data_IF_894198948662
#
_entry.id   IF_894198948662
#
_cell.length_a   1.000
_cell.length_b   1.000
_cell.length_c   1.000
_cell.angle_alpha   90.00
_cell.angle_beta   90.00
_cell.angle_gamma   90.00
#
_symmetry.space_group_name_H-M   'P 1'
#
loop_
_entity.id
_entity.type
_entity.pdbx_description
1 polymer ?
#
# COMPACT_ATOMS: atom_id res chain seq x y z
N UNK A 1 43.72 -52.85 -30.23
CA UNK A 1 42.23 -52.69 -29.99
C UNK A 1 42.39 -52.14 -28.14
N UNK A 2 43.62 -51.87 -27.58
CA UNK A 2 43.41 -51.20 -26.46
C UNK A 2 43.45 -49.73 -26.90
N UNK A 3 44.13 -49.10 -27.60
CA UNK A 3 44.31 -47.90 -27.97
C UNK A 3 42.47 -47.10 -28.10
N UNK A 4 41.68 -48.15 -28.89
CA UNK A 4 40.33 -47.48 -29.08
C UNK A 4 39.30 -47.40 -27.96
N UNK A 5 40.02 -48.23 -26.83
CA UNK A 5 39.08 -47.93 -25.53
C UNK A 5 39.50 -47.04 -25.18
N UNK A 6 40.97 -46.22 -24.86
CA UNK A 6 41.11 -45.31 -23.99
C UNK A 6 40.51 -43.62 -24.80
N UNK A 7 40.19 -44.18 -26.19
CA UNK A 7 40.04 -42.92 -26.38
C UNK A 7 38.66 -42.92 -26.43
N UNK A 8 38.17 -44.31 -26.49
CA UNK A 8 36.45 -44.04 -26.25
C UNK A 8 36.32 -43.62 -24.73
N UNK A 9 37.13 -43.57 -23.91
CA UNK A 9 36.90 -43.31 -22.25
C UNK A 9 37.29 -41.99 -22.03
N UNK A 10 38.36 -41.68 -22.42
CA UNK A 10 38.50 -39.65 -22.62
C UNK A 10 37.69 -39.51 -23.67
N UNK A 11 37.12 -39.78 -24.63
CA UNK A 11 35.60 -39.00 -25.34
C UNK A 11 34.51 -38.96 -24.06
N UNK A 12 34.55 -40.05 -23.35
CA UNK A 12 33.38 -40.38 -22.60
C UNK A 12 33.57 -39.46 -21.42
N UNK A 13 35.05 -39.52 -20.89
CA UNK A 13 34.92 -38.12 -19.32
C UNK A 13 34.69 -36.61 -20.21
N UNK A 14 35.62 -36.31 -21.27
CA UNK A 14 35.53 -35.22 -22.06
C UNK A 14 33.63 -34.72 -22.25
N UNK A 15 32.77 -35.82 -22.42
CA UNK A 15 30.95 -35.61 -22.22
C UNK A 15 30.39 -35.77 -20.57
N UNK A 16 31.60 -36.39 -19.89
CA UNK A 16 30.77 -36.03 -18.60
C UNK A 16 31.25 -34.88 -18.18
N UNK A 17 32.45 -34.29 -18.32
CA UNK A 17 32.97 -33.32 -18.16
C UNK A 17 32.38 -32.04 -18.50
N UNK A 18 31.54 -32.19 -19.90
CA UNK A 18 30.74 -30.91 -20.37
C UNK A 18 29.46 -30.74 -20.17
N UNK A 19 28.95 -31.63 -18.96
CA UNK A 19 27.62 -31.40 -18.73
C UNK A 19 26.78 -32.53 -19.38
N UNK A 20 27.02 -32.54 -20.60
CA UNK A 20 26.23 -33.82 -21.66
C UNK A 20 25.88 -35.10 -21.67
N UNK A 21 25.84 -34.79 -20.09
CA UNK A 21 25.56 -36.37 -19.79
C UNK A 21 24.33 -37.20 -20.06
N UNK A 22 24.12 -38.51 -20.91
CA UNK A 22 22.81 -38.71 -21.54
C UNK A 22 21.55 -39.03 -19.88
N UNK A 23 20.79 -38.04 -20.47
CA UNK A 23 19.83 -38.20 -19.12
C UNK A 23 19.26 -39.61 -19.59
N UNK A 24 19.18 -40.48 -18.39
CA UNK A 24 17.72 -41.40 -18.60
C UNK A 24 16.52 -41.05 -18.80
N UNK A 25 15.80 -41.90 -19.52
CA UNK A 25 14.27 -41.06 -19.98
C UNK A 25 13.36 -40.66 -18.69
N UNK A 26 13.68 -41.34 -17.92
CA UNK A 26 13.04 -41.61 -16.26
C UNK A 26 13.19 -40.25 -15.48
N UNK A 27 14.33 -39.20 -15.90
CA UNK A 27 13.95 -37.94 -15.22
C UNK A 27 14.18 -36.87 -15.83
N UNK A 28 13.60 -36.25 -15.31
CA UNK A 28 13.15 -34.97 -15.88
C UNK A 28 14.29 -34.08 -16.01
N UNK A 29 14.65 -34.68 -17.99
CA UNK A 29 15.71 -33.41 -17.81
C UNK A 29 16.12 -31.96 -17.73
N UNK A 30 17.27 -31.74 -17.82
CA UNK A 30 17.76 -30.12 -17.82
C UNK A 30 17.34 -28.60 -18.77
N UNK A 31 16.64 -29.45 -19.76
CA UNK A 31 15.89 -28.49 -21.03
C UNK A 31 14.78 -28.80 -20.48
N UNK A 32 13.68 -30.05 -19.76
CA UNK A 32 12.60 -30.14 -19.46
C UNK A 32 12.30 -28.85 -18.14
N UNK A 33 12.97 -29.02 -17.29
CA UNK A 33 13.82 -28.23 -16.23
C UNK A 33 13.74 -27.21 -15.89
N UNK A 34 14.03 -26.00 -17.38
CA UNK A 34 14.63 -25.13 -17.88
C UNK A 34 13.27 -24.64 -18.24
N UNK A 35 12.57 -25.34 -19.42
CA UNK A 35 11.56 -25.10 -20.01
C UNK A 35 10.20 -24.82 -19.20
N UNK A 36 10.31 -25.74 -17.95
CA UNK A 36 9.33 -25.43 -16.97
C UNK A 36 9.34 -24.29 -16.09
N UNK A 37 11.00 -23.93 -15.92
CA UNK A 37 11.18 -22.26 -14.98
C UNK A 37 10.76 -21.23 -15.80
N UNK A 38 10.99 -21.53 -17.67
CA UNK A 38 10.51 -20.37 -18.47
C UNK A 38 9.24 -20.41 -17.81
N UNK A 39 8.13 -21.26 -17.85
CA UNK A 39 7.00 -21.54 -18.50
C UNK A 39 6.27 -20.98 -16.46
N UNK A 40 6.36 -21.96 -15.41
CA UNK A 40 6.49 -21.65 -14.33
C UNK A 40 7.29 -21.62 -13.17
N UNK A 41 8.31 -20.98 -13.30
CA UNK A 41 9.37 -20.38 -12.59
C UNK A 41 8.75 -19.01 -12.10
N UNK A 42 9.52 -18.86 -11.17
CA UNK A 42 9.24 -17.56 -10.27
C UNK A 42 9.94 -16.65 -11.58
N UNK A 43 9.04 -15.21 -12.07
CA UNK A 43 9.34 -14.24 -12.53
C UNK A 43 10.33 -13.56 -11.86
N UNK A 44 11.80 -12.97 -12.44
CA UNK A 44 12.02 -12.25 -11.33
C UNK A 44 11.01 -10.85 -11.19
N UNK A 45 11.29 -10.73 -9.56
CA UNK A 45 10.29 -9.42 -9.34
C UNK A 45 11.19 -8.55 -9.80
N UNK A 46 10.07 -7.25 -10.30
CA UNK A 46 10.37 -6.11 -10.66
C UNK A 46 11.27 -5.57 -9.60
N UNK A 47 12.42 -5.26 -9.50
CA UNK A 47 12.78 -4.30 -8.66
C UNK A 47 12.13 -3.23 -8.28
N UNK A 48 11.42 -2.30 -7.45
CA UNK A 48 10.71 -1.30 -7.69
C UNK A 48 11.94 -0.08 -7.61
N UNK A 49 11.38 0.54 -8.29
CA UNK A 49 12.13 1.92 -9.17
C UNK A 49 11.88 2.93 -7.77
N UNK A 50 12.53 3.97 -7.34
CA UNK A 50 12.28 4.90 -6.73
C UNK A 50 11.49 5.75 -6.48
N UNK A 51 11.01 6.55 -7.92
CA UNK A 51 9.44 6.91 -8.06
C UNK A 51 8.61 6.20 -8.21
N UNK A 52 8.71 4.86 -8.15
CA UNK A 52 7.49 4.39 -7.66
C UNK A 52 7.30 4.44 -6.41
N UNK A 53 8.65 4.01 -5.20
CA UNK A 53 8.36 4.06 -3.45
C UNK A 53 8.05 5.51 -3.64
N UNK A 54 8.28 6.68 -4.35
CA UNK A 54 7.71 8.18 -3.70
C UNK A 54 6.19 8.33 -4.25
N UNK A 55 6.07 7.38 -5.16
CA UNK A 55 4.30 7.54 -5.39
C UNK A 55 3.38 6.75 -4.87
N UNK A 56 4.15 5.50 -4.01
CA UNK A 56 3.74 4.99 -2.69
C UNK A 56 3.88 5.68 -1.50
N UNK A 57 4.50 6.90 -1.23
CA UNK A 57 4.25 7.85 -0.03
C UNK A 57 3.01 9.16 -0.33
N UNK A 58 3.59 9.22 -2.02
CA UNK A 58 2.41 10.23 -2.10
C UNK A 58 1.00 9.57 -2.15
N UNK A 59 0.83 7.93 -2.21
CA UNK A 59 -0.43 7.92 -1.65
C UNK A 59 -0.58 7.62 -0.88
N UNK A 60 0.52 7.58 0.26
CA UNK A 60 -0.33 7.20 1.58
C UNK A 60 -0.57 8.64 2.45
N UNK A 61 0.08 9.95 1.94
CA UNK A 61 -0.22 11.04 2.34
C UNK A 61 -1.42 11.66 1.37
N UNK A 62 -1.43 10.86 0.13
CA UNK A 62 -3.30 11.48 -0.06
C UNK A 62 -4.40 10.95 0.72
N UNK A 63 -4.10 9.39 1.33
CA UNK A 63 -5.00 8.75 1.91
C UNK A 63 -5.48 9.87 2.89
N UNK A 64 -4.29 10.33 4.38
CA UNK A 64 -4.28 10.93 5.04
C UNK A 64 -5.13 12.45 4.81
N UNK A 65 -4.48 13.05 4.20
CA UNK A 65 -5.12 14.02 3.48
C UNK A 65 -6.65 14.64 2.95
N UNK A 66 -7.18 13.19 2.25
CA UNK A 66 -8.77 12.87 1.86
C UNK A 66 -9.17 12.85 2.94
N UNK A 67 -9.13 12.15 4.13
CA UNK A 67 -9.81 11.95 4.97
C UNK A 67 -9.79 13.29 5.98
N UNK A 68 -8.91 14.27 6.00
CA UNK A 68 -8.86 15.72 6.88
C UNK A 68 -9.61 16.59 6.02
N UNK A 69 -9.76 16.65 4.89
CA UNK A 69 -10.10 17.72 3.74
C UNK A 69 -11.53 16.98 3.78
N UNK A 70 -12.38 15.38 3.73
CA UNK A 70 -13.21 15.21 3.68
C UNK A 70 -14.36 15.63 4.71
N UNK A 71 -13.01 15.63 6.05
CA UNK A 71 -14.15 15.90 7.35
C UNK A 71 -14.54 17.34 7.34
N UNK A 72 -13.66 18.57 6.65
CA UNK A 72 -13.59 19.90 6.42
C UNK A 72 -14.60 19.92 6.02
N UNK A 73 -14.34 19.76 4.45
CA UNK A 73 -15.97 19.84 3.31
C UNK A 73 -17.39 19.52 4.07
N UNK A 74 -17.43 17.93 4.74
CA UNK A 74 -18.60 18.05 5.08
C UNK A 74 -18.71 19.16 6.67
N UNK A 75 -17.77 19.49 7.20
CA UNK A 75 -17.84 20.32 8.68
C UNK A 75 -18.89 21.36 7.87
N UNK A 76 -18.02 22.26 6.49
CA UNK A 76 -18.43 23.11 6.07
C UNK A 76 -20.03 22.86 5.49
N UNK A 77 -20.45 21.89 4.60
CA UNK A 77 -21.48 21.68 4.14
C UNK A 77 -22.62 21.65 4.98
N UNK A 78 -22.26 21.25 6.46
CA UNK A 78 -23.05 20.89 7.41
C UNK A 78 -23.31 22.40 8.43
N UNK A 79 -22.92 23.39 8.22
CA UNK A 79 -23.19 24.95 8.28
C UNK A 79 -24.09 25.39 7.54
N UNK A 80 -24.26 24.91 6.58
CA UNK A 80 -25.11 25.70 5.22
C UNK A 80 -26.41 25.14 5.75
N UNK A 81 -27.26 26.32 5.73
CA UNK A 81 -29.22 25.80 5.93
C UNK A 81 -29.78 25.52 4.74
N UNK A 82 -30.52 23.88 4.71
CA UNK A 82 -31.72 23.55 3.57
C UNK A 82 -30.92 22.26 3.36
N UNK A 83 -30.01 21.85 4.10
CA UNK A 83 -29.32 20.18 3.28
C UNK A 83 -30.68 19.41 3.54
N UNK A 84 -30.97 18.68 3.41
CA UNK A 84 -31.69 17.44 3.91
C UNK A 84 -31.66 16.86 4.99
N UNK A 85 -32.52 16.29 5.78
CA UNK A 85 -32.56 16.51 6.99
C UNK A 85 -31.76 14.83 7.29
N UNK A 86 -31.45 14.15 7.16
CA UNK A 86 -30.53 12.94 6.48
C UNK A 86 -29.29 13.41 6.61
N UNK A 87 -28.81 14.50 5.92
CA UNK A 87 -27.68 14.93 5.78
C UNK A 87 -26.97 15.90 7.06
N UNK A 88 -27.74 15.76 7.73
CA UNK A 88 -26.84 16.36 9.72
C UNK A 88 -27.52 15.23 10.54
N UNK A 89 -28.08 14.33 10.28
CA UNK A 89 -28.00 13.06 11.48
C UNK A 89 -27.14 12.04 11.12
N UNK A 90 -26.51 12.25 9.81
CA UNK A 90 -25.39 11.34 9.45
C UNK A 90 -23.80 11.81 10.53
N UNK A 91 -23.77 12.77 11.16
CA UNK A 91 -22.59 13.49 11.66
C UNK A 91 -21.48 12.89 11.71
N UNK A 92 -20.59 11.78 12.56
CA UNK A 92 -19.54 11.25 11.81
C UNK A 92 -19.52 10.11 10.75
N UNK A 93 -20.27 9.56 10.13
CA UNK A 93 -20.73 8.82 9.05
C UNK A 93 -20.74 9.64 7.98
N UNK A 94 -21.42 10.60 7.94
CA UNK A 94 -21.11 11.61 7.15
C UNK A 94 -19.99 12.01 6.73
N UNK A 95 -18.95 12.27 7.75
CA UNK A 95 -17.69 12.79 7.18
C UNK A 95 -16.77 11.61 7.42
N UNK A 96 -16.68 10.21 7.10
CA UNK A 96 -16.21 9.50 7.13
C UNK A 96 -16.16 9.23 5.29
N UNK A 97 -17.86 8.98 4.94
CA UNK A 97 -18.27 8.78 3.46
C UNK A 97 -17.67 10.29 2.82
N UNK A 98 -17.68 11.53 3.19
CA UNK A 98 -16.61 12.59 2.65
C UNK A 98 -15.60 12.34 2.46
N UNK A 99 -14.73 11.86 3.16
CA UNK A 99 -13.05 11.40 3.19
C UNK A 99 -13.32 10.25 2.28
N UNK A 100 -14.24 9.49 2.47
CA UNK A 100 -14.05 8.50 1.07
C UNK A 100 -14.24 8.41 -0.23
N UNK A 101 -15.24 9.63 -0.73
CA UNK A 101 -15.22 10.22 -1.88
C UNK A 101 -14.17 10.98 -2.15
N UNK A 102 -13.82 11.89 -1.46
CA UNK A 102 -12.43 12.51 -1.82
C UNK A 102 -11.11 11.86 -1.77
N UNK A 103 -11.19 10.33 -0.90
CA UNK A 103 -10.21 9.42 -1.56
C UNK A 103 -10.17 8.57 -2.56
N UNK A 104 -11.58 8.49 -2.91
CA UNK A 104 -12.09 8.22 -4.79
C UNK A 104 -11.52 9.13 -5.85
N UNK A 105 -11.88 10.87 -5.63
CA UNK A 105 -11.37 11.15 -6.42
C UNK A 105 -9.80 11.71 -6.31
N UNK A 106 -8.94 11.48 -5.24
CA UNK A 106 -7.49 11.39 -5.44
C UNK A 106 -7.24 9.99 -6.02
N UNK A 107 -7.65 9.09 -6.12
CA UNK A 107 -7.38 7.74 -7.19
C UNK A 107 -7.86 7.97 -8.47
N UNK A 108 -7.84 8.70 -9.10
CA UNK A 108 -8.65 9.01 -9.95
C UNK A 108 -7.82 9.95 -10.37
N UNK A 109 -7.35 11.20 -9.52
CA UNK A 109 -6.84 12.79 -10.22
C UNK A 109 -5.31 12.24 -10.47
N UNK A 110 -4.80 11.05 -9.61
CA UNK A 110 -3.44 10.75 -9.38
C UNK A 110 -2.81 9.51 -9.59
N UNK A 111 -3.85 8.57 -10.34
CA UNK A 111 -4.21 7.54 -10.88
C UNK A 111 -3.13 6.14 -10.17
N UNK A 112 -3.51 6.69 -8.62
CA UNK A 112 -3.43 5.71 -8.09
C UNK A 112 -3.92 3.95 -7.59
N UNK A 113 -4.76 3.39 -8.88
CA UNK A 113 -5.30 2.40 -9.04
C UNK A 113 -3.97 0.92 -8.89
N UNK A 114 -2.97 1.35 -8.80
CA UNK A 114 -1.90 0.36 -8.68
C UNK A 114 -2.28 -0.48 -7.71
N UNK A 115 -1.55 -1.93 -7.37
CA UNK A 115 -1.53 -2.88 -6.47
C UNK A 115 -0.80 -2.30 -5.24
N UNK A 116 0.40 -1.64 -5.13
CA UNK A 116 1.41 -1.38 -4.70
C UNK A 116 0.47 -0.06 -3.67
N UNK A 117 0.34 0.79 -4.58
CA UNK A 117 -0.17 2.32 -4.08
C UNK A 117 -1.82 2.58 -3.40
N UNK A 118 -3.04 1.37 -3.68
CA UNK A 118 -4.11 1.44 -3.27
C UNK A 118 -3.63 0.87 -1.91
N UNK A 119 -3.10 0.35 -1.52
CA UNK A 119 -2.81 -0.45 -0.02
C UNK A 119 -2.74 0.86 0.88
N UNK A 120 -1.48 1.41 0.32
CA UNK A 120 -0.99 2.73 0.87
C UNK A 120 -1.92 3.95 1.23
N UNK A 121 -2.83 4.30 0.30
CA UNK A 121 -3.80 4.74 0.38
C UNK A 121 -4.57 4.51 1.21
N UNK A 122 -5.07 3.71 1.55
CA UNK A 122 -6.02 2.77 2.08
C UNK A 122 -5.43 2.77 3.69
N UNK A 123 -4.26 2.61 4.29
CA UNK A 123 -3.60 2.58 5.28
C UNK A 123 -3.53 4.18 5.84
N UNK A 124 -3.20 5.07 4.99
CA UNK A 124 -3.35 6.72 5.26
C UNK A 124 -4.47 7.13 5.35
N UNK A 125 -5.28 6.22 4.68
CA UNK A 125 -6.89 6.63 5.40
C UNK A 125 -7.12 6.10 6.82
N UNK A 126 -7.04 4.88 6.92
CA UNK A 126 -6.64 4.23 7.89
C UNK A 126 -6.29 4.97 9.49
N UNK A 127 -4.91 5.20 8.86
CA UNK A 127 -4.34 5.68 9.92
C UNK A 127 -4.63 7.56 10.34
N UNK A 128 -5.33 8.15 9.61
CA UNK A 128 -5.76 9.41 9.40
C UNK A 128 -7.40 9.30 10.69
N UNK A 129 -7.77 8.36 10.01
CA UNK A 129 -9.59 7.99 10.75
C UNK A 129 -9.51 7.99 11.99
N UNK A 130 -8.94 6.87 12.19
CA UNK A 130 -7.70 6.18 13.68
C UNK A 130 -7.45 7.23 14.39
N UNK A 131 -6.17 7.74 13.95
CA UNK A 131 -5.23 8.82 14.66
C UNK A 131 -5.54 10.20 14.81
N UNK A 132 -6.99 10.66 14.66
CA UNK A 132 -7.29 11.85 14.83
C UNK A 132 -7.18 12.40 16.17
N UNK A 133 -8.03 11.39 17.06
CA UNK A 133 -7.86 11.67 18.73
C UNK A 133 -6.37 12.15 18.89
N UNK A 134 -5.69 11.52 18.34
CA UNK A 134 -3.82 11.48 18.52
C UNK A 134 -3.24 13.24 18.04
N UNK A 135 -3.98 13.25 16.41
CA UNK A 135 -3.48 14.59 16.48
C UNK A 135 -4.39 15.65 16.74
N UNK A 136 -5.43 15.35 17.26
CA UNK A 136 -6.20 16.68 17.88
C UNK A 136 -5.59 16.98 19.41
N UNK A 137 -5.00 15.86 20.28
CA UNK A 137 -4.28 15.68 21.64
C UNK A 137 -3.06 16.52 21.24
N UNK A 138 -2.51 16.17 20.42
CA UNK A 138 -1.18 17.05 20.40
C UNK A 138 -0.88 18.11 19.73
N UNK A 139 -2.03 18.50 18.72
CA UNK A 139 -1.97 19.78 18.42
C UNK A 139 -3.40 20.62 18.47
N UNK A 140 -3.82 20.63 19.53
CA UNK A 140 -5.52 21.24 19.79
C UNK A 140 -4.96 22.68 19.39
N UNK A 141 -4.46 23.61 19.47
CA UNK A 141 -4.57 24.92 18.40
C UNK A 141 -4.77 25.02 16.82
N UNK A 142 -4.01 23.86 16.10
CA UNK A 142 -4.51 23.79 14.92
C UNK A 142 -5.55 22.56 14.68
N UNK A 143 -6.02 22.09 15.58
CA UNK A 143 -7.70 21.22 15.44
C UNK A 143 -8.78 22.35 15.65
N UNK A 144 -8.94 23.22 16.73
CA UNK A 144 -9.31 24.29 16.81
C UNK A 144 -9.50 25.58 16.01
N UNK A 145 -8.39 25.94 14.65
CA UNK A 145 -8.62 26.39 13.23
C UNK A 145 -9.73 26.52 12.78
N UNK A 146 -9.68 24.17 12.74
CA UNK A 146 -9.70 23.85 11.37
C UNK A 146 -11.15 23.46 11.51
N UNK A 147 -11.87 23.15 13.28
CA UNK A 147 -12.89 22.37 13.81
C UNK A 147 -13.34 23.32 14.29
N UNK A 148 -14.71 23.22 14.69
CA UNK A 148 -15.58 24.13 15.83
C UNK A 148 -14.83 23.55 17.27
N UNK A 149 -14.17 24.53 18.40
CA UNK A 149 -13.90 24.46 19.81
C UNK A 149 -14.64 23.53 20.51
N UNK A 150 -15.67 22.62 20.47
CA UNK A 150 -16.64 21.76 21.36
C UNK A 150 -16.00 20.06 20.29
N UNK A 151 -15.97 20.15 19.19
CA UNK A 151 -15.48 19.56 18.24
C UNK A 151 -13.79 18.89 18.31
N UNK A 152 -13.19 19.90 18.24
CA UNK A 152 -11.60 19.76 18.70
C UNK A 152 -11.43 19.55 20.67
N UNK A 153 -12.29 20.14 21.10
CA UNK A 153 -12.35 19.49 22.86
C UNK A 153 -13.01 17.96 22.65
N UNK A 154 -13.99 17.29 22.18
CA UNK A 154 -13.94 16.00 22.27
C UNK A 154 -12.96 14.80 21.86
N UNK A 155 -12.78 15.63 20.51
CA UNK A 155 -11.27 14.86 20.16
C UNK A 155 -10.16 14.59 20.81
N UNK A 156 -9.85 15.73 21.37
CA UNK A 156 -8.94 15.94 22.48
C UNK A 156 -8.88 14.99 23.80
N UNK A 157 -10.08 14.73 23.85
CA UNK A 157 -10.54 14.55 25.23
C UNK A 157 -9.98 12.81 25.09
N UNK A 158 -10.91 12.12 24.07
CA UNK A 158 -10.60 11.17 23.37
C UNK A 158 -9.25 10.20 22.93
N UNK A 159 -8.78 11.66 22.59
CA UNK A 159 -6.57 11.22 22.65
C UNK A 159 -5.61 11.51 23.85
N UNK A 160 -6.65 11.66 24.63
CA UNK A 160 -5.73 12.32 25.65
C UNK A 160 -4.31 10.71 25.94
N UNK A 161 -4.81 9.47 25.79
CA UNK A 161 -3.94 8.91 25.99
C UNK A 161 -2.64 8.33 25.21
N UNK A 162 -3.12 9.30 23.67
CA UNK A 162 -2.28 9.46 22.86
C UNK A 162 -1.41 10.86 22.96
N UNK A 163 -1.56 11.28 24.16
CA UNK A 163 -0.76 12.71 24.19
C UNK A 163 0.67 12.39 24.65
N UNK A 164 1.87 12.98 23.51
CA UNK A 164 3.65 12.96 23.47
C UNK A 164 3.84 13.63 24.50
N UNK A 165 2.89 14.46 25.42
CA UNK A 165 3.58 15.36 26.49
C UNK A 165 2.53 15.74 27.47
N UNK A 166 2.56 15.53 28.65
CA UNK A 166 1.48 15.54 29.87
C UNK A 166 0.72 17.11 29.82
N UNK A 167 1.28 17.92 29.42
CA UNK A 167 1.28 19.30 29.88
C UNK A 167 1.19 20.33 28.33
N UNK A 168 0.30 20.44 27.62
CA UNK A 168 -0.26 20.99 26.63
C UNK A 168 -1.69 21.23 25.77
#
# INVERSE_FOLDING_TARGET
MVADQKAAFAQRLKRIQSGKQFEHADIIGQKTTKRYKKRFGDKPRKKRSLADKVMVLIAFLAGLSSVLLGRIVYFHLARIEGLPPAFYDLGGRGMALAGLVLAMTMIVVFHLSTRTRMPALLLGCAVMYYGEAAVASNAPEFWTQIFSAEYAAEMAARGQDYRLTPTG
#
